data_IF_283040988817
#
_entry.id   IF_283040988817
#
_cell.length_a   1.000
_cell.length_b   1.000
_cell.length_c   1.000
_cell.angle_alpha   90.00
_cell.angle_beta   90.00
_cell.angle_gamma   90.00
#
_symmetry.space_group_name_H-M   'P 1'
#
loop_
_entity.id
_entity.type
_entity.pdbx_description
1 polymer ?
#
# COMPACT_ATOMS: atom_id res chain seq x y z
N UNK A 1 12.76 2.03 24.28
CA UNK A 1 13.01 1.64 23.62
C UNK A 1 11.79 0.39 22.45
N UNK A 2 11.15 0.69 20.78
CA UNK A 2 9.98 0.17 21.10
C UNK A 2 10.48 -0.60 20.48
N UNK A 3 10.42 -2.48 20.28
CA UNK A 3 10.81 -2.78 19.19
C UNK A 3 9.85 -3.49 17.83
N UNK A 4 9.25 -2.30 17.74
CA UNK A 4 8.57 -2.41 16.46
C UNK A 4 8.90 -1.52 15.01
N UNK A 5 8.06 -2.19 13.94
CA UNK A 5 8.68 -1.75 12.38
C UNK A 5 7.43 -0.37 12.23
N UNK A 6 7.62 0.61 11.71
CA UNK A 6 6.93 1.48 11.24
C UNK A 6 6.94 1.98 9.70
N UNK A 7 5.99 1.52 9.23
CA UNK A 7 5.57 2.75 7.94
C UNK A 7 4.31 4.02 7.92
N UNK A 8 5.88 4.77 8.25
CA UNK A 8 5.72 6.37 8.49
C UNK A 8 4.81 6.94 7.49
N UNK A 9 3.66 6.38 7.32
CA UNK A 9 3.03 7.22 5.74
C UNK A 9 3.51 7.65 4.73
N UNK A 10 2.93 8.97 4.69
CA UNK A 10 4.10 9.79 3.40
C UNK A 10 4.26 11.30 3.14
N UNK A 11 5.31 11.56 3.12
CA UNK A 11 5.37 13.11 3.70
C UNK A 11 6.25 13.51 2.08
N UNK A 12 6.16 15.05 2.06
CA UNK A 12 6.92 15.99 1.16
C UNK A 12 8.54 15.53 1.18
N UNK A 13 9.24 15.21 0.92
CA UNK A 13 10.58 15.00 0.93
C UNK A 13 11.42 15.34 -0.47
N UNK A 14 12.32 16.98 -0.55
CA UNK A 14 13.09 17.23 -1.05
C UNK A 14 14.22 16.76 -1.11
N UNK A 15 14.45 15.97 -2.91
CA UNK A 15 15.98 15.98 -2.73
C UNK A 15 16.35 16.11 -4.73
N UNK A 16 17.50 15.95 -4.88
CA UNK A 16 18.13 16.52 -6.04
C UNK A 16 16.91 17.90 -7.18
N UNK A 17 16.93 18.85 -5.85
CA UNK A 17 16.05 19.96 -6.82
C UNK A 17 14.51 19.78 -7.14
N UNK A 18 13.91 18.35 -6.54
CA UNK A 18 12.72 18.38 -6.40
C UNK A 18 11.61 17.93 -5.49
N UNK A 19 10.57 18.21 -5.52
CA UNK A 19 9.98 17.16 -3.88
C UNK A 19 8.83 16.59 -4.84
N UNK A 20 9.28 15.43 -3.73
CA UNK A 20 8.29 13.93 -3.90
C UNK A 20 7.50 13.44 -2.79
N UNK A 21 6.40 12.81 -3.02
CA UNK A 21 5.64 11.97 -1.45
C UNK A 21 6.06 11.10 -1.68
N UNK A 22 6.93 11.26 -0.52
CA UNK A 22 7.54 9.98 -0.23
C UNK A 22 7.10 8.67 0.94
N UNK A 23 6.95 7.83 0.79
CA UNK A 23 6.92 6.79 1.90
C UNK A 23 7.89 6.21 2.51
N UNK A 24 8.09 6.08 3.89
CA UNK A 24 9.21 5.66 4.41
C UNK A 24 8.80 4.46 5.12
N UNK A 25 9.82 3.19 5.37
CA UNK A 25 8.91 2.26 6.50
C UNK A 25 10.66 2.51 7.01
N UNK A 26 10.49 2.11 8.45
CA UNK A 26 11.73 2.38 9.47
C UNK A 26 11.83 0.68 10.28
N UNK A 27 12.67 -0.02 10.21
CA UNK A 27 12.81 -1.21 10.72
C UNK A 27 12.50 -1.12 12.30
N UNK A 28 12.16 -2.06 13.68
CA UNK A 28 12.38 -2.43 14.76
C UNK A 28 14.08 -1.54 15.24
N UNK A 29 14.95 -1.90 14.61
CA UNK A 29 16.39 -0.96 14.64
C UNK A 29 16.48 0.37 14.87
N UNK A 30 14.71 1.02 14.35
CA UNK A 30 15.49 2.49 13.79
C UNK A 30 15.51 3.13 12.48
N UNK A 31 16.15 2.27 11.78
CA UNK A 31 16.93 2.07 10.52
C UNK A 31 15.80 2.19 9.52
N UNK A 32 16.04 3.43 8.72
CA UNK A 32 15.43 3.96 7.52
C UNK A 32 16.08 2.25 6.33
N UNK A 33 14.59 1.41 5.80
CA UNK A 33 14.75 0.26 5.33
C UNK A 33 14.10 0.31 3.87
N UNK A 34 13.73 0.91 3.56
CA UNK A 34 13.00 2.16 2.38
C UNK A 34 12.11 2.93 2.20
N UNK A 35 12.36 3.85 1.27
CA UNK A 35 11.84 4.84 0.90
C UNK A 35 11.36 4.75 -0.43
N UNK A 36 9.58 4.83 -0.34
CA UNK A 36 9.56 4.85 -1.72
C UNK A 36 8.63 6.36 -1.91
N UNK A 37 8.46 6.55 -3.11
CA UNK A 37 8.65 7.87 -4.12
C UNK A 37 6.86 7.36 -4.74
N UNK A 38 6.00 8.46 -4.71
CA UNK A 38 4.68 8.09 -5.34
C UNK A 38 5.13 8.45 -6.96
N UNK A 39 4.62 6.97 -7.81
CA UNK A 39 4.91 6.50 -8.72
C UNK A 39 3.84 7.57 -9.41
N UNK A 40 2.56 7.14 -9.32
CA UNK A 40 1.52 8.18 -9.83
C UNK A 40 0.88 9.07 -8.98
N UNK A 41 1.31 10.18 -9.56
CA UNK A 41 0.14 11.71 -9.64
C UNK A 41 -0.90 11.52 -9.21
N UNK A 42 -1.92 12.37 -8.81
CA UNK A 42 -3.26 12.06 -8.83
C UNK A 42 -3.48 13.70 -9.35
N UNK A 43 -4.00 13.89 -10.98
CA UNK A 43 -3.67 14.66 -11.40
C UNK A 43 -5.05 16.03 -10.75
N UNK A 44 -5.90 15.14 -10.46
CA UNK A 44 -7.30 15.91 -9.95
C UNK A 44 -6.89 17.05 -8.82
N UNK A 45 -6.20 16.60 -8.26
CA UNK A 45 -5.42 17.69 -6.62
C UNK A 45 -3.90 18.56 -7.42
N UNK A 46 -4.00 18.19 -8.84
CA UNK A 46 -2.76 18.88 -9.65
C UNK A 46 -1.49 18.85 -8.74
N UNK A 47 -0.92 17.22 -8.51
CA UNK A 47 -0.02 16.78 -7.79
C UNK A 47 1.48 17.41 -8.67
N UNK A 48 0.66 17.07 -9.83
CA UNK A 48 2.47 17.60 -11.19
C UNK A 48 2.72 18.87 -10.27
N UNK A 49 2.09 19.73 -10.06
CA UNK A 49 2.54 21.19 -9.85
C UNK A 49 3.04 21.28 -8.55
N UNK A 50 3.30 19.96 -7.72
CA UNK A 50 4.08 20.20 -6.20
C UNK A 50 4.78 19.15 -6.32
N UNK A 51 4.51 17.97 -7.20
CA UNK A 51 5.74 16.80 -6.59
C UNK A 51 5.83 16.34 -8.06
N UNK A 52 7.38 15.38 -7.89
CA UNK A 52 8.10 14.86 -8.84
C UNK A 52 7.26 13.34 -8.84
N UNK A 53 7.25 12.51 -10.49
CA UNK A 53 6.69 11.35 -10.10
C UNK A 53 7.74 10.46 -9.40
N UNK A 54 7.75 9.49 -8.88
CA UNK A 54 9.00 8.54 -8.64
C UNK A 54 8.91 7.69 -9.80
N UNK A 55 10.26 7.11 -10.16
CA UNK A 55 10.12 6.02 -10.99
C UNK A 55 10.91 4.48 -10.79
N UNK A 56 10.85 4.36 -9.03
CA UNK A 56 11.19 2.84 -9.03
C UNK A 56 10.47 2.60 -7.55
N UNK A 57 9.80 1.05 -8.06
CA UNK A 57 9.45 0.42 -7.45
C UNK A 57 9.70 -1.16 -7.11
N UNK A 58 10.51 -0.97 -5.80
CA UNK A 58 10.69 -2.41 -5.63
C UNK A 58 10.32 -2.94 -4.18
N UNK A 59 10.51 -4.01 -4.17
CA UNK A 59 10.64 -4.80 -2.72
C UNK A 59 11.47 -4.53 -1.61
N UNK A 60 11.31 -5.11 0.11
CA UNK A 60 12.41 -4.22 0.57
C UNK A 60 11.80 -5.47 1.91
N UNK A 61 13.38 -5.47 2.57
CA UNK A 61 12.88 -6.58 3.55
C UNK A 61 12.16 -5.33 4.84
N UNK A 62 10.90 -6.21 5.55
CA UNK A 62 10.94 -5.56 6.97
C UNK A 62 10.74 -6.38 7.68
N UNK A 63 11.82 -6.67 9.09
CA UNK A 63 12.26 -7.70 9.86
C UNK A 63 11.98 -8.99 9.51
N UNK A 64 12.80 -9.62 8.36
CA UNK A 64 12.50 -10.84 7.64
C UNK A 64 10.85 -11.48 6.65
N UNK A 65 10.21 -9.79 6.86
CA UNK A 65 8.88 -10.30 5.37
C UNK A 65 9.55 -9.48 4.33
N UNK A 66 9.52 -9.79 3.34
CA UNK A 66 9.39 -9.53 1.40
C UNK A 66 8.02 -8.48 1.69
N UNK A 67 8.22 -7.15 1.31
CA UNK A 67 7.11 -5.84 2.09
C UNK A 67 7.05 -5.13 0.71
N UNK A 68 6.15 -4.23 0.21
CA UNK A 68 6.14 -3.09 -1.07
C UNK A 68 5.55 -1.89 -0.22
N UNK A 69 5.72 -0.85 -1.13
CA UNK A 69 5.33 0.62 -0.64
C UNK A 69 4.37 1.09 -1.99
N UNK A 70 3.43 1.42 -1.54
CA UNK A 70 2.73 2.25 -2.87
C UNK A 70 1.90 3.09 -2.01
N UNK A 71 1.82 4.76 -2.99
CA UNK A 71 0.88 5.37 -2.12
C UNK A 71 -0.66 5.76 -2.56
N UNK A 72 -1.47 6.16 -1.78
CA UNK A 72 -2.90 6.39 -2.47
C UNK A 72 -3.71 6.54 -3.66
N UNK A 73 -3.05 6.95 -4.98
CA UNK A 73 -3.52 7.04 -5.84
C UNK A 73 -3.12 5.73 -6.75
N UNK A 74 -1.81 4.94 -6.34
CA UNK A 74 -1.25 4.05 -6.93
C UNK A 74 -1.87 2.47 -6.72
N UNK A 75 -2.94 2.64 -5.72
CA UNK A 75 -4.31 1.63 -5.45
C UNK A 75 -4.92 1.25 -6.67
N UNK A 76 -4.81 2.47 -7.80
CA UNK A 76 -5.74 2.36 -9.37
C UNK A 76 -4.87 0.79 -9.94
N UNK A 77 -3.72 1.22 -10.02
CA UNK A 77 -3.27 0.63 -10.90
C UNK A 77 -2.25 -0.93 -10.49
N UNK A 78 -3.11 -1.83 -11.06
CA UNK A 78 -2.67 -3.09 -10.74
C UNK A 78 -1.46 -3.78 -11.34
N UNK A 79 -0.69 -2.85 -12.02
CA UNK A 79 0.50 -3.40 -12.52
C UNK A 79 1.67 -3.29 -11.25
N UNK A 80 1.66 -2.70 -10.84
CA UNK A 80 2.38 -1.94 -9.85
C UNK A 80 2.42 -3.00 -8.40
N UNK A 81 1.12 -3.45 -8.04
CA UNK A 81 0.71 -4.75 -7.61
C UNK A 81 0.85 -5.83 -7.38
N UNK A 82 1.46 -6.70 -8.99
CA UNK A 82 1.35 -7.37 -9.50
C UNK A 82 3.27 -7.63 -9.73
N UNK A 83 3.73 -6.65 -10.08
CA UNK A 83 5.12 -6.35 -10.38
C UNK A 83 5.71 -6.32 -8.55
N UNK A 84 5.33 -6.13 -7.50
CA UNK A 84 5.49 -6.13 -6.36
C UNK A 84 5.90 -8.08 -5.77
N UNK A 85 3.81 -8.47 -6.31
CA UNK A 85 4.16 -9.59 -5.60
C UNK A 85 5.32 -10.67 -6.52
N UNK A 86 5.06 -10.53 -7.60
CA UNK A 86 6.05 -11.36 -8.55
C UNK A 86 7.61 -11.15 -8.19
N UNK A 87 7.63 -10.20 -7.33
CA UNK A 87 9.19 -9.96 -6.58
C UNK A 87 9.21 -10.77 -5.38
N UNK A 88 8.07 -10.94 -4.72
CA UNK A 88 7.51 -11.85 -3.75
C UNK A 88 7.61 -11.23 -2.36
N UNK A 89 6.72 -9.72 -2.81
CA UNK A 89 5.77 -9.47 -1.79
C UNK A 89 5.13 -10.10 -0.88
N UNK A 90 5.06 -10.21 0.34
CA UNK A 90 4.24 -10.87 1.19
C UNK A 90 3.23 -9.60 1.92
N UNK A 91 3.43 -8.64 1.68
CA UNK A 91 2.57 -7.59 2.53
C UNK A 91 2.85 -5.99 1.69
N UNK A 92 2.17 -5.52 1.03
CA UNK A 92 2.14 -4.27 0.57
C UNK A 92 0.92 -2.99 1.24
N UNK A 93 2.04 -2.19 1.67
CA UNK A 93 1.52 -1.07 2.40
C UNK A 93 1.38 0.06 1.54
N UNK A 94 -0.34 0.44 1.68
CA UNK A 94 -0.30 2.24 0.76
C UNK A 94 -1.50 3.14 1.99
N UNK A 95 -0.46 3.73 2.56
CA UNK A 95 -0.96 5.14 3.23
C UNK A 95 -1.64 6.03 1.99
N UNK A 96 -2.62 6.89 2.38
CA UNK A 96 -3.53 7.38 1.45
C UNK A 96 -4.43 8.33 2.51
N UNK A 97 -4.45 9.79 1.23
CA UNK A 97 -5.66 10.36 1.87
C UNK A 97 -7.04 10.66 0.62
N UNK A 98 -7.50 9.19 1.08
CA UNK A 98 -8.73 8.80 -0.04
C UNK A 98 -9.79 9.57 0.18
N UNK A 99 -10.69 10.24 -0.63
CA UNK A 99 -11.61 11.24 -0.59
C UNK A 99 -13.06 10.44 -0.25
N UNK A 100 -13.78 10.72 0.38
CA UNK A 100 -15.03 9.99 0.76
C UNK A 100 -15.97 9.49 -0.34
N UNK A 101 -16.04 10.68 -1.31
CA UNK A 101 -16.85 10.32 -2.84
C UNK A 101 -16.45 9.42 -3.45
N UNK A 102 -15.52 8.65 -3.19
CA UNK A 102 -15.00 7.53 -3.60
C UNK A 102 -14.40 6.25 -2.60
N UNK A 103 -15.08 6.19 -1.86
CA UNK A 103 -15.31 4.98 -0.64
C UNK A 103 -15.30 3.84 -1.27
N UNK A 104 -16.44 3.90 -1.97
CA UNK A 104 -16.58 1.92 -2.39
C UNK A 104 -15.87 1.58 -3.13
N UNK A 105 -14.89 2.49 -3.90
CA UNK A 105 -13.81 2.05 -4.72
C UNK A 105 -12.57 1.51 -3.83
N UNK A 106 -12.44 2.83 -2.55
CA UNK A 106 -11.49 1.91 -1.99
C UNK A 106 -11.46 0.68 -1.17
N UNK A 107 -12.09 0.46 -1.05
CA UNK A 107 -12.49 -0.97 -0.59
C UNK A 107 -12.40 -2.27 -1.55
N UNK A 108 -12.96 -2.04 -2.71
CA UNK A 108 -12.61 -2.66 -4.00
C UNK A 108 -11.68 -2.80 -4.22
N UNK A 109 -10.57 -2.28 -4.34
CA UNK A 109 -9.38 -2.43 -5.17
C UNK A 109 -8.59 -2.87 -4.18
N UNK A 110 -8.88 -2.14 -2.66
CA UNK A 110 -7.87 -2.70 -1.66
C UNK A 110 -7.61 -4.54 -1.71
N UNK A 111 -9.09 -4.78 -1.62
CA UNK A 111 -9.72 -6.31 -1.75
C UNK A 111 -9.16 -6.96 -3.23
N UNK A 112 -9.14 -6.17 -4.21
CA UNK A 112 -8.82 -6.93 -5.70
C UNK A 112 -7.72 -6.66 -5.71
N UNK A 113 -6.75 -5.81 -5.70
CA UNK A 113 -5.01 -6.09 -4.78
C UNK A 113 -4.49 -6.79 -4.29
N UNK A 114 -5.22 -7.57 -3.21
CA UNK A 114 -4.90 -8.74 -2.26
C UNK A 114 -5.18 -9.88 -2.95
N UNK A 115 -6.52 -9.73 -3.01
CA UNK A 115 -6.96 -11.40 -4.06
C UNK A 115 -6.25 -11.99 -5.39
N UNK A 116 -5.72 -10.79 -5.98
CA UNK A 116 -4.80 -11.50 -7.73
C UNK A 116 -4.30 -11.46 -7.54
N UNK A 117 -3.36 -11.10 -6.41
CA UNK A 117 -1.71 -10.93 -5.94
C UNK A 117 -1.57 -12.11 -5.15
N UNK A 118 -2.62 -12.65 -3.89
CA UNK A 118 -2.47 -13.18 -3.16
C UNK A 118 -1.29 -13.00 -1.96
N UNK A 119 -1.29 -11.96 -1.74
CA UNK A 119 -0.74 -11.08 -0.38
C UNK A 119 -1.73 -10.33 0.38
N UNK A 120 -1.24 -9.94 1.22
CA UNK A 120 -2.22 -9.19 2.31
C UNK A 120 -1.76 -7.65 2.13
N UNK A 121 -2.47 -6.91 2.15
CA UNK A 121 -2.99 -5.41 1.85
C UNK A 121 -3.25 -4.70 3.09
N UNK A 122 -2.01 -4.05 3.29
CA UNK A 122 -2.65 -2.83 4.36
C UNK A 122 -3.05 -1.74 3.94
N UNK A 123 -4.11 -1.11 3.67
CA UNK A 123 -4.67 0.25 3.10
C UNK A 123 -5.18 1.09 4.31
N UNK A 124 -3.79 2.16 4.65
CA UNK A 124 -4.18 3.36 6.14
C UNK A 124 -4.54 4.70 4.85
N UNK A 125 -5.69 5.15 5.64
CA UNK A 125 -6.68 6.41 4.66
C UNK A 125 -6.81 7.18 6.11
N UNK A 126 -6.72 8.90 5.62
CA UNK A 126 -6.94 9.46 6.24
C UNK A 126 -7.92 9.48 6.55
N UNK A 127 -8.83 10.09 8.22
CA UNK A 127 -9.86 10.08 8.76
C UNK A 127 -10.01 11.44 8.79
N UNK A 128 -11.42 12.14 9.08
CA UNK A 128 -11.89 13.39 9.17
C UNK A 128 -12.08 14.24 7.45
N UNK A 129 -11.68 15.57 8.14
CA UNK A 129 -12.09 16.34 6.97
C UNK A 129 -10.49 17.45 6.90
N UNK A 130 -10.42 17.81 5.50
CA UNK A 130 -9.23 18.67 5.18
C UNK A 130 -9.67 19.94 4.31
N UNK A 131 -10.22 21.64 4.82
CA UNK A 131 -10.33 22.03 3.94
C UNK A 131 -11.84 22.34 3.70
N UNK A 132 -12.63 21.44 4.17
CA UNK A 132 -13.98 21.13 4.01
C UNK A 132 -14.03 19.47 2.97
N UNK A 133 -12.97 19.03 2.87
CA UNK A 133 -13.28 17.92 1.96
C UNK A 133 -13.11 16.91 3.06
N UNK A 134 -14.24 16.00 2.85
CA UNK A 134 -13.93 14.90 3.82
C UNK A 134 -13.16 13.49 3.52
N UNK A 135 -12.20 12.74 4.08
CA UNK A 135 -11.07 11.40 3.71
C UNK A 135 -12.33 10.21 3.59
N UNK A 136 -12.23 9.56 3.49
CA UNK A 136 -13.09 8.25 3.85
C UNK A 136 -13.00 7.61 4.84
N UNK A 137 -11.15 7.57 5.48
CA UNK A 137 -10.64 6.57 6.85
C UNK A 137 -11.63 5.11 6.17
N UNK A 138 -11.73 4.14 7.09
CA UNK A 138 -11.95 2.96 7.02
C UNK A 138 -10.58 2.41 6.63
N UNK A 139 -9.46 2.75 7.04
CA UNK A 139 -8.07 2.08 7.28
C UNK A 139 -8.32 0.33 7.36
N UNK A 140 -7.90 -0.30 6.28
CA UNK A 140 -7.97 -1.85 6.81
C UNK A 140 -7.19 -2.57 6.35
N UNK A 141 -7.32 -4.22 6.81
CA UNK A 141 -6.24 -5.21 6.71
C UNK A 141 -6.90 -6.27 5.81
N UNK A 142 -5.92 -6.56 4.55
CA UNK A 142 -7.43 -6.99 3.37
C UNK A 142 -5.68 -8.71 3.65
N UNK A 143 -6.36 -9.86 3.69
CA UNK A 143 -6.22 -11.09 3.66
C UNK A 143 -5.78 -11.35 1.76
N UNK A 144 -4.77 -12.55 2.18
CA UNK A 144 -5.03 -12.57 0.33
C UNK A 144 -6.05 -12.94 -0.24
N UNK A 145 -6.71 -14.10 0.23
CA UNK A 145 -7.80 -14.33 -0.21
C UNK A 145 -9.24 -12.89 -0.78
N UNK A 146 -8.87 -11.72 -0.34
CA UNK A 146 -9.21 -10.94 -0.41
C UNK A 146 -10.28 -10.25 0.71
N UNK A 147 -10.52 -11.10 1.79
CA UNK A 147 -11.41 -11.06 3.18
C UNK A 147 -10.76 -9.63 3.85
N UNK A 148 -11.36 -9.25 4.21
CA UNK A 148 -11.24 -7.79 5.27
C UNK A 148 -10.56 -8.48 6.64
N UNK A 149 -9.64 -8.40 7.32
CA UNK A 149 -9.22 -8.98 8.58
C UNK A 149 -9.87 -7.75 9.55
N UNK A 150 -9.03 -6.87 9.24
CA UNK A 150 -10.17 -5.41 10.45
C UNK A 150 -10.25 -4.40 9.29
N UNK A 151 -11.25 -3.67 9.91
CA UNK A 151 -11.45 -2.24 9.50
C UNK A 151 -11.73 -1.19 10.29
N UNK A 152 -11.29 -0.27 10.08
CA UNK A 152 -11.86 1.60 11.15
C UNK A 152 -12.85 2.04 9.96
N UNK A 153 -13.24 2.70 10.85
CA UNK A 153 -15.00 3.82 11.16
C UNK A 153 -13.84 4.58 9.97
N UNK A 154 -15.27 5.56 10.19
CA UNK A 154 -14.80 6.70 9.83
C UNK A 154 -13.79 8.47 10.49
N UNK A 155 -13.83 7.43 11.61
CA UNK A 155 -13.23 8.47 12.72
C UNK A 155 -11.68 8.17 12.95
N UNK A 156 -10.92 8.55 13.78
CA UNK A 156 -9.70 8.59 13.88
C UNK A 156 -9.67 7.85 15.17
N UNK A 157 -8.98 6.29 14.97
CA UNK A 157 -9.27 5.42 15.44
C UNK A 157 -7.89 4.41 15.20
N UNK A 158 -7.36 3.32 16.07
CA UNK A 158 -6.10 2.60 16.27
C UNK A 158 -7.06 1.13 15.68
N UNK A 159 -7.02 0.07 14.81
CA UNK A 159 -7.54 -0.89 14.85
C UNK A 159 -5.73 -1.87 14.40
N UNK A 160 -6.45 -3.39 15.03
CA UNK A 160 -5.35 -4.14 15.46
C UNK A 160 -5.87 -5.61 14.73
N UNK A 161 -4.52 -6.14 14.38
CA UNK A 161 -5.03 -7.69 13.91
C UNK A 161 -3.86 -8.45 13.65
N UNK A 162 -3.99 -9.36 14.44
CA UNK A 162 -3.07 -10.71 14.07
C UNK A 162 -2.62 -11.31 12.52
N UNK A 163 -1.90 -11.57 12.06
CA UNK A 163 -1.80 -12.31 10.83
C UNK A 163 -1.03 -13.17 10.50
N UNK A 164 -1.20 -14.71 9.91
CA UNK A 164 -0.25 -16.08 9.64
C UNK A 164 0.22 -15.80 7.63
N UNK A 165 1.20 -15.62 7.59
CA UNK A 165 1.88 -15.35 6.86
C UNK A 165 1.71 -17.21 5.81
N UNK A 166 1.10 -18.13 6.83
CA UNK A 166 0.74 -18.90 5.73
C UNK A 166 -0.28 -18.77 5.17
N UNK A 167 -1.17 -18.10 5.87
CA UNK A 167 -2.44 -18.02 4.43
C UNK A 167 -1.81 -17.53 3.36
N UNK A 168 -0.72 -16.98 2.93
CA UNK A 168 -0.55 -16.84 1.40
C UNK A 168 -0.21 -18.40 0.61
N UNK A 169 0.31 -18.94 1.55
CA UNK A 169 0.23 -20.59 0.98
C UNK A 169 -0.87 -21.20 0.89
N UNK A 170 -1.73 -21.29 1.74
CA UNK A 170 -3.05 -22.17 1.79
C UNK A 170 -3.61 -21.40 0.64
N UNK A 171 -3.68 -20.20 0.18
CA UNK A 171 -4.40 -19.46 -1.30
C UNK A 171 -3.86 -20.05 -2.05
N UNK A 172 -2.56 -19.75 -2.07
CA UNK A 172 -1.63 -20.39 -3.31
C UNK A 172 -1.71 -21.96 -3.95
N UNK A 173 -2.19 -22.61 -2.96
CA UNK A 173 -2.30 -24.10 -2.77
C UNK A 173 -3.32 -24.55 -3.64
N UNK A 174 -4.66 -23.83 -3.30
CA UNK A 174 -5.63 -23.93 -4.10
C UNK A 174 -5.75 -23.62 -5.58
N UNK A 175 -5.31 -22.17 -5.54
CA UNK A 175 -5.31 -21.60 -7.02
C UNK A 175 -4.62 -20.42 -7.17
N UNK A 176 -3.18 -20.72 -7.51
CA UNK A 176 -2.14 -19.83 -7.90
C UNK A 176 -2.15 -19.37 -8.70
N UNK A 177 -2.67 -18.20 -8.93
CA UNK A 177 -2.82 -17.12 -10.31
C UNK A 177 -1.18 -16.36 -10.49
N UNK A 178 -0.51 -15.86 -9.70
CA UNK A 178 0.76 -15.79 -10.28
C UNK A 178 1.97 -16.53 -10.94
N UNK A 179 1.46 -18.03 -10.44
CA UNK A 179 2.32 -19.07 -11.29
C UNK A 179 1.86 -19.38 -12.87
N UNK A 180 0.59 -19.23 -12.91
CA UNK A 180 -0.13 -18.83 -14.12
C UNK A 180 0.07 -16.98 -15.29
N UNK A 181 0.77 -16.48 -14.38
CA UNK A 181 0.90 -15.33 -15.00
C UNK A 181 1.47 -15.69 -16.85
N UNK A 182 1.40 -15.01 -17.84
CA UNK A 182 1.91 -15.40 -18.96
C UNK A 182 3.07 -14.15 -19.23
N UNK A 183 4.05 -14.11 -18.17
CA UNK A 183 5.60 -13.30 -18.23
C UNK A 183 6.08 -12.40 -19.35
N UNK A 184 6.01 -13.14 -20.36
CA UNK A 184 5.97 -12.95 -21.70
C UNK A 184 5.19 -11.42 -22.41
N UNK A 185 4.07 -11.85 -21.73
CA UNK A 185 2.64 -10.70 -22.38
C UNK A 185 2.94 -9.20 -21.50
N UNK A 186 3.24 -9.24 -20.48
CA UNK A 186 3.33 -8.48 -19.35
C UNK A 186 4.87 -7.50 -19.57
N UNK A 187 5.11 -6.77 -20.35
CA UNK A 187 6.38 -5.61 -20.25
C UNK A 187 5.70 -4.13 -19.57
#
# INVERSE_FOLDING_TARGET
>A
ENEFSIIAGSVPMFRDGKVYNTSVAINKEGQIVNMYDKVHLFGLFKEEDFFAPGENFQVFDLDGVCCGSTICYDLRFPELYRHLALQGAKIIFCPAEWPSARGDIWRLLAQARAAENHIFVVAVNCAGTFKGAPFFGHSMLVAPSGKILAEAGDKEEIISCEINLADIDKVRNRLNALADVRKELIQ
#
